data_IF_537256662727
#
_entry.id   IF_537256662727
#
_cell.length_a   1.000
_cell.length_b   1.000
_cell.length_c   1.000
_cell.angle_alpha   90.00
_cell.angle_beta   90.00
_cell.angle_gamma   90.00
#
_symmetry.space_group_name_H-M   'P 1'
#
loop_
_entity.id
_entity.type
_entity.pdbx_description
1 polymer ?
#
# COMPACT_ATOMS: atom_id res chain seq x y z
N UNK A 1 -37.57 0.68 3.42
CA UNK A 1 -36.84 -0.51 3.42
C UNK A 1 -35.64 -0.53 4.45
N UNK A 2 -35.35 -1.09 5.44
CA UNK A 2 -34.59 -1.23 6.05
C UNK A 2 -33.24 -1.53 5.53
N UNK A 3 -32.44 -0.84 5.94
CA UNK A 3 -31.16 -1.29 5.33
C UNK A 3 -30.11 -2.44 5.97
N UNK A 4 -29.95 -3.59 5.52
CA UNK A 4 -28.83 -4.42 6.50
C UNK A 4 -27.63 -3.67 5.90
N UNK A 5 -27.08 -3.68 7.42
CA UNK A 5 -25.44 -3.22 7.22
C UNK A 5 -24.98 -3.89 8.45
N UNK A 6 -23.27 -4.05 7.77
CA UNK A 6 -22.88 -4.88 9.18
C UNK A 6 -22.42 -3.73 10.12
N UNK A 7 -22.56 -4.38 11.28
CA UNK A 7 -22.10 -3.29 12.27
C UNK A 7 -20.35 -2.96 13.31
N UNK A 8 -19.96 -2.59 13.97
CA UNK A 8 -18.34 -2.86 14.49
C UNK A 8 -19.08 -4.56 15.30
N UNK A 9 -19.80 -4.54 15.71
CA UNK A 9 -19.59 -6.19 16.89
C UNK A 9 -19.50 -6.81 15.64
N UNK A 10 -20.40 -6.94 14.77
CA UNK A 10 -20.05 -7.86 13.42
C UNK A 10 -18.95 -7.84 12.74
N UNK A 11 -17.74 -7.12 12.86
CA UNK A 11 -16.83 -7.15 12.45
C UNK A 11 -15.77 -7.98 13.44
N UNK A 12 -15.66 -7.31 14.47
CA UNK A 12 -14.78 -8.26 15.49
C UNK A 12 -15.33 -9.38 15.84
N UNK A 13 -16.97 -9.94 15.73
CA UNK A 13 -17.06 -11.17 15.88
C UNK A 13 -16.07 -11.89 14.64
N UNK A 14 -16.54 -11.54 13.83
CA UNK A 14 -15.82 -11.84 12.59
C UNK A 14 -14.38 -11.97 12.64
N UNK A 15 -13.75 -10.68 13.41
CA UNK A 15 -12.50 -11.00 13.58
C UNK A 15 -11.66 -11.71 14.50
N UNK A 16 -12.47 -12.53 15.47
CA UNK A 16 -12.60 -13.13 16.31
C UNK A 16 -12.36 -15.03 16.15
N UNK A 17 -13.17 -14.66 15.02
CA UNK A 17 -13.64 -16.62 14.30
C UNK A 17 -15.01 -16.78 14.95
N UNK A 18 -15.80 -16.17 15.53
CA UNK A 18 -16.92 -16.48 16.14
C UNK A 18 -17.89 -17.09 14.80
N UNK A 19 -18.94 -18.24 15.43
CA UNK A 19 -19.71 -18.82 14.36
C UNK A 19 -20.80 -18.15 13.85
N UNK A 20 -20.89 -17.12 14.50
CA UNK A 20 -22.33 -16.37 14.34
C UNK A 20 -22.29 -15.08 14.83
N UNK A 21 -22.68 -14.28 13.41
CA UNK A 21 -23.18 -12.67 13.93
C UNK A 21 -23.64 -12.37 15.12
N UNK A 22 -23.44 -11.85 15.84
CA UNK A 22 -24.18 -11.01 17.30
C UNK A 22 -25.41 -10.57 17.29
N UNK A 23 -26.21 -10.97 17.99
CA UNK A 23 -27.87 -10.14 17.99
C UNK A 23 -27.50 -8.44 18.89
N UNK A 24 -26.93 -7.87 17.90
CA UNK A 24 -26.37 -6.35 18.12
C UNK A 24 -27.58 -5.28 17.26
N UNK A 25 -28.27 -4.67 17.88
CA UNK A 25 -29.25 -3.87 17.02
C UNK A 25 -28.67 -2.85 17.73
N UNK A 26 -28.47 -1.92 16.42
CA UNK A 26 -28.16 -0.15 16.36
C UNK A 26 -28.44 0.26 15.14
N UNK A 27 -29.13 1.31 16.17
CA UNK A 27 -30.07 2.38 15.01
C UNK A 27 -31.49 1.23 14.40
N UNK A 28 -31.75 0.53 14.92
CA UNK A 28 -33.21 -0.45 14.21
C UNK A 28 -33.02 -2.29 14.17
N UNK A 29 -32.60 -2.95 13.51
CA UNK A 29 -32.77 -4.38 13.29
C UNK A 29 -31.29 -4.68 12.64
N UNK A 30 -30.55 -5.03 13.22
CA UNK A 30 -29.58 -6.11 12.64
C UNK A 30 -29.93 -7.35 11.88
N UNK A 31 -30.13 -7.40 10.48
CA UNK A 31 -30.47 -8.52 9.64
C UNK A 31 -29.85 -9.50 9.94
N UNK A 32 -28.17 -9.36 10.61
CA UNK A 32 -27.19 -10.14 10.16
C UNK A 32 -27.36 -11.11 11.69
N UNK A 33 -27.93 -10.64 12.16
CA UNK A 33 -28.08 -10.94 13.95
C UNK A 33 -28.34 -12.63 14.09
N UNK A 34 -27.91 -13.36 14.55
CA UNK A 34 -27.79 -15.02 14.85
C UNK A 34 -27.59 -15.65 13.50
N UNK A 35 -27.18 -15.24 12.44
CA UNK A 35 -26.93 -15.41 11.00
C UNK A 35 -25.44 -16.73 11.29
N UNK A 36 -25.38 -17.58 10.34
CA UNK A 36 -23.52 -18.28 10.37
C UNK A 36 -22.85 -16.91 9.92
N UNK A 37 -21.78 -17.02 11.14
CA UNK A 37 -20.59 -15.86 9.99
C UNK A 37 -20.01 -16.47 8.59
N UNK A 38 -19.72 -15.30 8.16
CA UNK A 38 -19.40 -15.80 6.53
C UNK A 38 -18.35 -14.05 6.35
N UNK A 39 -17.85 -14.40 4.97
CA UNK A 39 -17.20 -13.01 4.34
C UNK A 39 -17.46 -12.24 4.42
N UNK A 40 -18.72 -11.65 4.57
CA UNK A 40 -19.94 -10.20 3.84
C UNK A 40 -19.09 -9.51 4.91
N UNK A 41 -18.79 -9.23 5.85
CA UNK A 41 -17.74 -8.23 6.63
C UNK A 41 -16.61 -7.85 5.63
N UNK A 42 -16.12 -8.88 5.32
CA UNK A 42 -14.66 -8.45 4.42
C UNK A 42 -14.90 -8.17 3.00
N UNK A 43 -16.01 -8.28 2.55
CA UNK A 43 -16.44 -6.93 1.35
C UNK A 43 -17.27 -6.05 1.80
N UNK A 44 -17.66 -6.27 3.15
CA UNK A 44 -18.49 -4.64 3.21
C UNK A 44 -17.95 -3.92 3.68
N UNK A 45 -17.40 -3.74 4.76
CA UNK A 45 -16.34 -3.49 6.00
C UNK A 45 -15.11 -3.45 5.87
N UNK A 46 -14.57 -3.97 4.66
CA UNK A 46 -13.20 -4.06 4.50
C UNK A 46 -12.14 -3.26 4.86
N UNK A 47 -11.98 -2.05 5.50
CA UNK A 47 -11.24 -0.94 5.94
C UNK A 47 -11.22 -1.59 7.08
N UNK A 48 -12.28 -1.79 8.00
CA UNK A 48 -12.29 -2.01 9.56
C UNK A 48 -11.95 -3.61 9.89
N UNK A 49 -12.52 -4.58 9.26
CA UNK A 49 -11.98 -5.78 9.22
C UNK A 49 -10.34 -5.88 8.99
N UNK A 50 -9.86 -5.52 8.14
CA UNK A 50 -8.09 -5.76 7.74
C UNK A 50 -7.55 -4.84 9.11
N UNK A 51 -8.20 -3.76 9.52
CA UNK A 51 -7.37 -2.98 10.81
C UNK A 51 -7.74 -4.00 11.84
N UNK A 52 -8.75 -4.38 12.50
CA UNK A 52 -8.89 -5.94 12.88
C UNK A 52 -7.74 -7.42 12.73
N UNK A 53 -7.52 -7.62 11.72
CA UNK A 53 -6.57 -8.62 11.12
C UNK A 53 -5.06 -8.01 11.46
N UNK A 54 -4.93 -6.33 11.88
CA UNK A 54 -3.84 -5.89 11.91
C UNK A 54 -2.95 -5.69 10.67
N UNK A 55 -3.69 -5.56 9.91
CA UNK A 55 -3.46 -4.67 8.37
C UNK A 55 -3.40 -3.18 9.15
N UNK A 56 -1.98 -2.10 8.07
CA UNK A 56 -1.89 -1.10 9.28
C UNK A 56 -2.93 -0.08 7.77
N UNK A 57 -3.29 1.11 8.44
CA UNK A 57 -4.15 2.10 7.57
C UNK A 57 -3.22 3.00 7.14
N UNK A 58 -1.62 3.08 7.51
CA UNK A 58 -0.69 4.31 7.08
C UNK A 58 -0.85 4.47 5.97
N UNK A 59 -0.24 3.43 5.07
CA UNK A 59 -0.36 3.71 3.56
C UNK A 59 -1.38 4.41 3.27
N UNK A 60 -0.85 5.49 2.25
CA UNK A 60 -1.98 6.28 1.37
C UNK A 60 -1.38 6.12 0.03
N UNK A 61 -2.39 6.32 -1.12
CA UNK A 61 -2.32 6.74 -2.40
C UNK A 61 -0.91 5.72 -3.09
N UNK A 62 -1.31 4.20 -2.75
CA UNK A 62 -0.52 3.52 -3.68
C UNK A 62 -1.15 3.41 -4.95
N UNK A 63 0.01 3.64 -5.64
CA UNK A 63 -0.38 3.57 -7.27
C UNK A 63 0.11 2.46 -7.94
N UNK A 64 1.12 2.61 -8.54
CA UNK A 64 1.79 1.71 -9.79
C UNK A 64 2.35 0.61 -8.85
N UNK A 65 2.24 -0.26 -9.60
CA UNK A 65 3.23 -2.06 -8.64
C UNK A 65 3.66 -2.45 -10.46
N UNK A 66 4.66 -2.88 -9.83
CA UNK A 66 5.26 -3.74 -11.10
C UNK A 66 6.64 -4.42 -10.91
N UNK A 67 6.87 -5.87 -11.22
CA UNK A 67 7.59 -7.03 -11.17
C UNK A 67 7.96 -7.00 -12.45
N UNK A 68 9.25 -7.56 -12.54
CA UNK A 68 10.56 -8.01 -13.37
C UNK A 68 9.48 -9.55 -13.33
N UNK A 69 8.59 -10.06 -13.88
CA UNK A 69 8.07 -11.00 -14.00
C UNK A 69 9.01 -12.33 -14.09
N UNK A 70 10.10 -12.48 -15.03
CA UNK A 70 10.99 -13.58 -15.55
C UNK A 70 11.56 -13.94 -14.31
N UNK A 71 12.44 -12.33 -13.75
CA UNK A 71 13.55 -12.53 -12.33
C UNK A 71 12.68 -13.41 -11.39
N UNK A 72 11.29 -12.39 -11.08
CA UNK A 72 11.03 -12.61 -9.98
C UNK A 72 10.48 -14.62 -10.10
N UNK A 73 9.75 -15.10 -11.13
CA UNK A 73 9.85 -16.17 -11.55
C UNK A 73 11.39 -17.61 -11.24
N UNK A 74 12.37 -16.71 -12.01
CA UNK A 74 13.82 -17.80 -11.78
C UNK A 74 14.44 -17.17 -10.21
N UNK A 75 14.02 -16.32 -9.95
CA UNK A 75 14.97 -16.10 -8.41
C UNK A 75 14.04 -16.49 -7.63
N UNK A 76 12.65 -16.50 -7.21
CA UNK A 76 11.36 -17.16 -6.61
C UNK A 76 11.84 -18.85 -6.50
N UNK A 77 11.42 -19.18 -7.96
CA UNK A 77 11.04 -20.60 -8.26
C UNK A 77 12.55 -21.43 -7.95
N UNK A 78 13.79 -20.77 -7.86
CA UNK A 78 15.14 -21.31 -7.95
C UNK A 78 15.40 -21.57 -9.28
N UNK A 79 14.57 -20.54 -10.53
CA UNK A 79 15.66 -20.71 -11.79
C UNK A 79 16.27 -19.16 -11.70
N UNK A 80 17.50 -19.44 -11.62
CA UNK A 80 18.12 -18.27 -11.58
C UNK A 80 19.13 -18.33 -12.70
N UNK A 81 18.56 -17.98 -13.76
CA UNK A 81 19.45 -18.08 -14.79
C UNK A 81 18.88 -16.53 -16.19
N UNK A 82 19.47 -15.30 -15.71
CA UNK A 82 19.47 -14.32 -16.33
C UNK A 82 20.57 -14.66 -17.00
N UNK A 83 20.59 -14.94 -18.74
CA UNK A 83 22.18 -14.30 -18.89
C UNK A 83 22.63 -12.95 -18.82
N UNK A 84 23.93 -13.04 -18.63
CA UNK A 84 24.90 -11.60 -18.11
C UNK A 84 24.58 -10.80 -16.47
N UNK A 85 23.55 -11.99 -15.95
CA UNK A 85 23.13 -11.10 -14.57
C UNK A 85 23.15 -11.87 -13.60
N UNK A 86 23.68 -12.01 -12.40
CA UNK A 86 24.02 -12.16 -11.29
C UNK A 86 22.56 -12.15 -10.59
N UNK A 87 21.22 -12.50 -10.99
CA UNK A 87 20.26 -12.39 -10.09
C UNK A 87 20.32 -12.78 -8.52
N UNK A 88 20.24 -12.06 -7.93
CA UNK A 88 20.03 -12.88 -6.38
C UNK A 88 18.58 -12.37 -5.59
N UNK A 89 18.10 -11.74 -6.17
CA UNK A 89 16.96 -11.64 -5.55
C UNK A 89 15.18 -10.89 -6.39
N UNK A 90 14.29 -11.43 -6.25
CA UNK A 90 13.15 -10.26 -7.24
C UNK A 90 12.58 -9.62 -6.53
N UNK A 91 12.30 -8.90 -6.79
CA UNK A 91 11.42 -7.39 -6.06
C UNK A 91 10.40 -6.83 -6.76
N UNK A 92 9.56 -6.47 -6.10
CA UNK A 92 7.87 -5.90 -6.19
C UNK A 92 8.14 -4.81 -6.47
N UNK A 93 8.05 -3.52 -6.92
CA UNK A 93 8.09 -2.48 -6.92
C UNK A 93 7.25 -1.16 -6.60
N UNK A 94 6.60 -0.60 -5.80
CA UNK A 94 5.37 0.22 -5.14
C UNK A 94 5.83 1.76 -5.38
N UNK A 95 4.87 2.27 -6.29
CA UNK A 95 4.62 3.98 -6.51
C UNK A 95 3.96 4.16 -5.01
N UNK A 96 4.24 4.75 -4.36
CA UNK A 96 3.30 6.15 -2.87
C UNK A 96 3.63 7.91 -3.82
N UNK A 97 2.47 7.87 -4.32
CA UNK A 97 2.42 9.58 -5.03
C UNK A 97 2.15 10.41 -3.76
N UNK A 98 1.35 9.95 -2.60
CA UNK A 98 1.39 10.88 -1.58
C UNK A 98 2.00 10.12 0.06
N UNK A 99 2.92 10.83 0.82
CA UNK A 99 3.19 11.05 2.04
C UNK A 99 2.13 11.73 2.77
N UNK A 100 1.15 11.40 3.89
CA UNK A 100 0.64 12.20 4.28
C UNK A 100 0.82 12.11 6.06
N UNK A 101 0.42 12.57 7.00
CA UNK A 101 0.56 13.11 8.64
C UNK A 101 0.39 11.38 8.96
N UNK A 102 -0.12 10.85 8.77
CA UNK A 102 -0.36 9.28 9.61
C UNK A 102 0.91 8.41 9.02
N UNK A 103 2.07 8.81 8.38
CA UNK A 103 3.39 8.30 8.18
C UNK A 103 4.23 9.04 8.45
N UNK A 104 4.11 9.88 9.32
CA UNK A 104 4.90 11.35 9.93
C UNK A 104 4.63 11.96 11.43
N UNK A 105 3.78 11.17 12.06
CA UNK A 105 2.91 12.04 13.42
C UNK A 105 3.42 10.68 14.34
N UNK A 106 4.81 9.87 14.14
CA UNK A 106 5.41 9.42 15.30
C UNK A 106 4.68 8.01 15.72
N UNK A 107 3.49 8.22 15.40
CA UNK A 107 2.70 7.18 15.45
C UNK A 107 2.14 5.65 14.59
N UNK A 108 2.26 3.80 15.13
CA UNK A 108 2.45 2.99 13.98
C UNK A 108 3.27 2.76 13.76
N UNK A 109 3.48 1.26 12.71
CA UNK A 109 4.74 1.00 12.15
C UNK A 109 5.64 1.88 10.99
N UNK A 110 5.31 2.89 10.43
CA UNK A 110 5.45 3.48 9.22
C UNK A 110 5.86 4.75 9.58
N UNK A 111 7.16 5.27 10.09
CA UNK A 111 7.27 6.33 10.20
C UNK A 111 8.31 7.30 9.37
N UNK A 112 8.23 8.34 8.79
CA UNK A 112 8.87 9.07 7.40
C UNK A 112 9.73 10.58 8.54
N UNK A 113 10.57 10.49 7.81
CA UNK A 113 10.89 12.31 7.74
C UNK A 113 9.44 13.09 6.85
N UNK A 114 9.24 14.16 7.63
CA UNK A 114 8.47 15.26 7.71
C UNK A 114 8.89 15.43 6.39
N UNK A 115 10.02 15.83 5.93
CA UNK A 115 10.62 15.88 4.53
C UNK A 115 9.99 15.50 3.25
N UNK A 116 9.26 14.12 3.42
CA UNK A 116 8.68 13.60 2.45
C UNK A 116 7.29 13.62 1.98
N UNK A 117 7.41 14.80 3.18
CA UNK A 117 5.42 14.81 3.09
C UNK A 117 5.20 15.84 1.65
N UNK A 118 4.25 15.28 1.08
CA UNK A 118 3.43 15.22 -0.34
C UNK A 118 4.41 14.68 -1.22
N UNK A 119 5.50 14.44 -1.53
CA UNK A 119 6.60 14.39 -2.45
C UNK A 119 6.66 12.97 -3.05
N UNK A 120 5.67 11.73 -1.85
CA UNK A 120 5.63 10.17 -2.34
C UNK A 120 7.15 9.62 -2.45
N UNK A 121 7.27 8.22 -3.35
CA UNK A 121 8.17 7.66 -3.17
C UNK A 121 8.40 6.42 -3.99
N UNK A 122 8.97 5.86 -4.33
CA UNK A 122 9.24 4.38 -4.62
C UNK A 122 9.53 3.41 -3.51
N UNK A 123 8.94 2.36 -3.39
CA UNK A 123 9.19 1.21 -2.39
C UNK A 123 9.36 -0.12 -3.25
N UNK A 124 10.04 -1.31 -2.52
CA UNK A 124 10.40 -2.41 -3.07
C UNK A 124 10.38 -2.86 -1.72
N UNK A 125 9.73 -4.49 -2.34
CA UNK A 125 9.31 -5.43 -1.22
C UNK A 125 10.16 -6.79 -2.01
N UNK A 126 10.99 -7.11 -1.30
CA UNK A 126 11.59 -8.56 -2.10
C UNK A 126 11.12 -10.03 -1.89
N UNK A 127 10.74 -10.37 -3.26
CA UNK A 127 10.21 -11.73 -2.71
C UNK A 127 10.57 -12.67 -2.29
N UNK A 128 10.22 -13.57 -1.62
CA UNK A 128 10.30 -14.48 -0.95
C UNK A 128 9.89 -15.67 -1.12
N UNK A 129 9.80 -17.15 -0.68
CA UNK A 129 9.73 -18.54 -1.15
C UNK A 129 7.82 -17.97 -0.93
N UNK A 130 6.91 -18.81 -1.97
CA UNK A 130 5.88 -18.99 -1.90
C UNK A 130 5.59 -17.06 -2.44
N UNK A 131 6.12 -16.70 -2.79
CA UNK A 131 6.15 -14.82 -3.46
C UNK A 131 5.75 -14.36 -2.20
N UNK A 132 5.84 -14.18 -0.94
CA UNK A 132 5.86 -13.67 0.24
C UNK A 132 6.44 -12.68 0.21
N UNK A 133 5.88 -11.62 0.98
CA UNK A 133 6.35 -10.13 1.09
C UNK A 133 7.14 -10.34 2.63
N UNK A 134 8.06 -10.14 3.33
CA UNK A 134 8.62 -9.85 4.81
C UNK A 134 8.82 -7.98 5.12
N UNK A 135 9.15 -7.72 4.44
CA UNK A 135 9.91 -6.04 4.40
C UNK A 135 9.92 -5.38 3.30
N UNK A 136 8.94 -4.07 3.08
CA UNK A 136 9.36 -2.81 2.27
C UNK A 136 10.01 -2.51 2.96
N UNK A 137 11.04 -1.11 1.67
CA UNK A 137 12.31 -0.81 1.38
C UNK A 137 11.87 0.46 0.48
N UNK A 138 12.31 1.50 0.92
CA UNK A 138 12.44 3.01 0.30
C UNK A 138 13.67 2.29 -0.94
N UNK A 139 13.12 2.72 -2.03
CA UNK A 139 14.79 3.05 -3.07
C UNK A 139 14.76 4.41 -3.40
N UNK A 140 14.23 5.06 -3.49
CA UNK A 140 14.06 6.43 -4.06
C UNK A 140 12.65 7.54 -3.57
N UNK A 141 13.34 8.80 -2.91
CA UNK A 141 11.99 9.51 -2.27
C UNK A 141 11.97 10.53 -2.46
N UNK A 142 10.93 11.40 -2.65
CA UNK A 142 10.96 12.91 -3.02
C UNK A 142 11.11 13.54 -2.18
N UNK A 143 11.39 14.64 -1.91
CA UNK A 143 11.92 16.04 -0.68
C UNK A 143 11.52 16.97 -0.66
N UNK A 144 10.75 17.85 0.56
CA UNK A 144 10.41 18.55 0.49
C UNK A 144 11.29 20.18 0.25
N UNK A 145 11.29 21.02 -0.89
CA UNK A 145 12.00 21.89 -1.13
C UNK A 145 11.03 23.31 -0.31
N UNK A 146 9.76 23.78 -0.94
CA UNK A 146 9.28 24.62 -0.28
C UNK A 146 7.81 24.42 0.45
N UNK A 147 8.35 24.23 2.18
CA UNK A 147 7.65 24.16 3.20
C UNK A 147 6.44 24.63 3.21
N UNK A 148 6.52 26.13 2.73
CA UNK A 148 5.09 26.82 2.71
C UNK A 148 4.17 26.53 1.49
N UNK A 149 4.41 25.62 0.66
CA UNK A 149 3.58 25.23 -0.14
C UNK A 149 2.55 23.67 0.43
N UNK A 150 1.67 23.38 -0.55
CA UNK A 150 1.25 22.22 -0.38
C UNK A 150 1.06 21.19 -1.74
N UNK A 151 0.81 20.08 -1.87
CA UNK A 151 1.27 18.52 -2.80
C UNK A 151 1.86 19.07 -3.55
N UNK A 152 2.08 18.90 -4.81
CA UNK A 152 3.75 18.61 -5.77
C UNK A 152 4.13 19.87 -5.96
N UNK A 153 3.63 21.16 -5.72
CA UNK A 153 4.32 22.70 -5.45
C UNK A 153 5.64 22.55 -4.25
N UNK A 154 5.35 21.46 -3.47
CA UNK A 154 6.15 21.69 -2.23
C UNK A 154 7.35 20.78 -2.70
N UNK A 155 7.74 19.70 -3.48
CA UNK A 155 8.48 19.41 -3.71
C UNK A 155 9.72 19.84 -4.63
N UNK A 156 10.79 19.14 -4.48
CA UNK A 156 11.77 19.60 -5.32
C UNK A 156 12.09 19.26 -6.47
N UNK A 157 12.33 19.86 -7.65
CA UNK A 157 12.09 19.43 -8.90
C UNK A 157 13.40 18.68 -9.02
N UNK A 158 14.73 18.26 -8.40
CA UNK A 158 15.44 17.59 -8.57
C UNK A 158 15.55 16.16 -8.01
N UNK A 159 14.17 16.28 -7.24
CA UNK A 159 13.52 14.78 -6.62
C UNK A 159 12.54 14.28 -7.21
N UNK A 160 11.85 12.88 -6.70
CA UNK A 160 10.57 12.69 -7.14
C UNK A 160 8.95 13.60 -6.45
N UNK A 161 8.31 13.41 -7.66
CA UNK A 161 7.19 14.72 -6.90
C UNK A 161 6.19 13.51 -7.26
N UNK A 162 5.33 13.03 -6.36
CA UNK A 162 3.93 12.24 -5.99
C UNK A 162 4.42 11.04 -7.58
N UNK A 163 5.26 10.00 -7.53
CA UNK A 163 5.57 9.25 -8.48
C UNK A 163 4.14 8.30 -8.81
N UNK A 164 3.96 7.80 -9.77
CA UNK A 164 2.23 7.45 -9.63
C UNK A 164 2.84 5.77 -10.48
N UNK A 165 3.06 6.30 -11.97
CA UNK A 165 3.43 4.85 -12.88
C UNK A 165 4.62 3.74 -12.13
N UNK A 166 4.75 2.91 -12.40
CA UNK A 166 6.14 2.33 -11.79
C UNK A 166 6.30 0.82 -12.86
N UNK A 167 7.05 0.91 -13.77
CA UNK A 167 7.69 0.09 -14.64
C UNK A 167 8.95 -0.59 -14.78
N UNK A 168 9.19 -1.58 -14.29
CA UNK A 168 10.09 -2.69 -14.51
C UNK A 168 10.60 -3.23 -15.30
N UNK A 169 11.72 -2.29 -16.30
CA UNK A 169 12.25 -3.68 -17.61
C UNK A 169 13.31 -4.60 -17.26
N UNK A 170 13.17 -5.61 -18.19
CA UNK A 170 13.94 -6.86 -18.22
C UNK A 170 15.57 -6.53 -17.68
N UNK A 171 15.69 -5.38 -17.79
CA UNK A 171 17.64 -5.04 -17.68
C UNK A 171 17.57 -4.91 -16.37
N UNK A 172 16.49 -4.37 -15.15
CA UNK A 172 16.30 -4.17 -13.87
C UNK A 172 16.56 -2.79 -13.94
N UNK A 173 15.99 -2.15 -14.98
CA UNK A 173 15.77 -0.63 -15.11
C UNK A 173 14.29 -0.24 -14.54
N UNK A 174 13.99 0.86 -13.62
CA UNK A 174 13.06 1.24 -13.49
C UNK A 174 12.91 2.53 -14.46
N UNK A 175 11.46 2.64 -14.68
CA UNK A 175 10.75 4.15 -15.07
C UNK A 175 9.98 4.41 -14.00
N UNK A 176 9.93 5.64 -13.79
CA UNK A 176 9.04 6.28 -13.22
C UNK A 176 8.06 7.20 -13.41
N UNK A 177 6.91 7.30 -13.66
CA UNK A 177 5.99 8.35 -14.38
C UNK A 177 5.38 9.18 -12.61
N UNK A 178 5.39 10.16 -12.81
CA UNK A 178 5.13 11.51 -12.10
C UNK A 178 3.99 12.09 -12.61
N UNK A 179 3.20 11.78 -11.27
CA UNK A 179 1.58 12.93 -11.73
C UNK A 179 1.64 14.41 -11.15
N UNK A 180 2.89 14.89 -10.07
CA UNK A 180 3.14 15.70 -9.53
C UNK A 180 3.50 17.25 -10.61
N UNK A 181 2.27 17.97 -10.68
CA UNK A 181 2.56 19.20 -11.77
C UNK A 181 3.34 19.81 -11.11
N UNK A 182 4.85 20.23 -11.50
CA UNK A 182 5.13 21.43 -10.95
C UNK A 182 5.86 22.16 -12.48
N UNK A 183 5.58 23.68 -11.95
CA UNK A 183 5.54 24.81 -12.80
C UNK A 183 7.01 24.40 -13.80
N UNK A 184 7.71 23.84 -13.37
CA UNK A 184 9.40 23.35 -13.92
C UNK A 184 9.50 22.12 -14.16
N UNK A 185 8.95 20.90 -13.84
CA UNK A 185 9.24 19.93 -14.47
C UNK A 185 9.17 19.84 -15.89
N UNK A 186 9.93 20.08 -16.46
CA UNK A 186 10.26 20.00 -17.66
C UNK A 186 11.36 18.83 -17.94
N UNK A 187 10.50 17.51 -18.45
CA UNK A 187 11.08 16.80 -19.14
C UNK A 187 12.14 16.91 -19.96
#
# INVERSE_FOLDING_TARGET
GQSSYITMADVQAWADGDATYPTVEEGGSSVTAGQPMDNRVAFLESRAAARLKGATAEWRKLEGISINQKRAKEAVEGVDTIEGEVVQNAYLYIGIADIDNTMIDGEGDMQLSARVKDCGGVYRAKLEEGYNISRIEPVVMGGTYRSSLTGAERCDVEQLSQPDNVVVMNDGRILIGEDGFQENNTL
#
